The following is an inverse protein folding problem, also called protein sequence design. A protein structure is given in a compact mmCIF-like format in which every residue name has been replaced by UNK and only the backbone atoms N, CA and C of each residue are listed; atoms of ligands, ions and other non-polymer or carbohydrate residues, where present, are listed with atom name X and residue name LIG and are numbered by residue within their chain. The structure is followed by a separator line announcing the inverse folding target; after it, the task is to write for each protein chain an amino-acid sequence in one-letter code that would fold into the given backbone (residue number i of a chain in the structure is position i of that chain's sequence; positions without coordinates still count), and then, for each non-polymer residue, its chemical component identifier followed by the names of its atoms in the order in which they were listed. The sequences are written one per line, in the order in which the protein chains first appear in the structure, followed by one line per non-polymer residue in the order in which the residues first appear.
data_IF_635456887990
#
_entry.id   IF_635456887990
#
_cell.length_a   1.000
_cell.length_b   1.000
_cell.length_c   1.000
_cell.angle_alpha   90.00
_cell.angle_beta   90.00
_cell.angle_gamma   90.00
#
_symmetry.space_group_name_H-M   'P 1'
#
loop_
_entity.id
_entity.type
_entity.pdbx_description
1 polymer ?
#
# COMPACT_ATOMS: atom_id res chain seq x y z
N UNK A 1 17.93 8.64 2.86
CA UNK A 1 18.98 9.27 1.73
C UNK A 1 19.86 10.30 1.91
N UNK A 2 19.10 11.66 2.57
CA UNK A 2 19.62 12.36 3.18
C UNK A 2 20.72 11.97 4.09
N UNK A 3 20.74 11.22 5.17
CA UNK A 3 21.62 11.12 6.32
C UNK A 3 22.69 10.43 5.46
N UNK A 4 22.60 9.68 4.15
CA UNK A 4 23.49 9.37 3.65
C UNK A 4 24.32 10.29 3.14
N UNK A 5 23.97 10.84 2.40
CA UNK A 5 24.58 12.03 1.62
C UNK A 5 25.06 12.97 2.26
N UNK A 6 24.78 13.41 3.91
CA UNK A 6 25.42 14.23 4.98
C UNK A 6 26.46 13.01 5.73
N UNK A 7 26.88 11.77 5.08
CA UNK A 7 27.76 10.87 6.21
C UNK A 7 26.93 11.08 7.63
N UNK A 8 25.78 10.96 8.06
CA UNK A 8 25.70 11.15 9.44
C UNK A 8 24.79 9.54 9.77
N UNK A 9 24.74 8.73 8.86
CA UNK A 9 24.48 7.09 8.61
C UNK A 9 25.82 6.50 8.53
N UNK A 10 26.18 5.43 9.17
CA UNK A 10 26.95 4.16 7.79
C UNK A 10 26.61 3.58 8.32
N UNK A 11 26.26 2.52 7.38
CA UNK A 11 25.68 1.30 6.81
C UNK A 11 27.07 0.08 6.33
N UNK A 12 27.92 0.62 6.84
CA UNK A 12 29.22 -0.09 5.96
C UNK A 12 28.97 -1.30 7.15
N UNK A 13 28.25 -1.54 8.35
CA UNK A 13 28.28 -2.75 9.51
C UNK A 13 27.18 -3.19 9.63
N UNK A 14 26.07 -3.25 8.79
CA UNK A 14 24.74 -3.71 8.39
C UNK A 14 25.09 -5.42 8.10
N UNK A 15 25.01 -6.32 9.25
CA UNK A 15 24.83 -7.55 9.26
C UNK A 15 23.55 -8.43 9.08
N UNK A 16 22.09 -7.10 9.17
CA UNK A 16 20.86 -7.52 9.24
C UNK A 16 19.79 -6.61 8.81
N UNK A 17 19.24 -6.89 7.33
CA UNK A 17 18.42 -5.75 6.24
C UNK A 17 16.91 -6.82 6.97
N UNK A 18 16.19 -5.45 6.92
CA UNK A 18 14.49 -6.07 7.22
C UNK A 18 14.18 -4.81 6.13
N UNK A 19 13.12 -5.15 4.65
CA UNK A 19 12.54 -4.22 4.25
C UNK A 19 11.17 -5.27 4.04
N UNK A 20 10.20 -4.08 4.71
CA UNK A 20 9.32 -4.85 5.31
C UNK A 20 8.09 -3.71 4.37
N UNK A 21 6.60 -4.19 4.11
CA UNK A 21 5.96 -3.54 2.61
C UNK A 21 6.47 -3.32 1.71
N UNK A 22 6.89 -4.39 0.95
CA UNK A 22 7.76 -4.14 -0.12
C UNK A 22 7.00 -3.51 -1.79
N UNK A 23 5.82 -4.18 -1.45
CA UNK A 23 4.66 -3.90 -2.10
C UNK A 23 3.93 -2.22 -2.68
N UNK A 24 4.30 -1.84 -1.11
CA UNK A 24 3.94 -0.13 -1.05
C UNK A 24 5.02 0.84 -1.51
N UNK A 25 6.36 0.21 -1.11
CA UNK A 25 7.83 0.52 -1.59
C UNK A 25 7.55 0.86 -3.09
N UNK A 26 7.27 -0.07 -3.63
CA UNK A 26 6.97 -0.13 -5.06
C UNK A 26 6.41 1.38 -5.70
N UNK A 27 4.95 0.52 -5.46
CA UNK A 27 3.51 2.08 -5.43
C UNK A 27 4.53 2.99 -5.44
N UNK A 28 5.23 3.44 -4.54
CA UNK A 28 5.54 4.70 -4.11
C UNK A 28 6.81 4.72 -4.81
N UNK A 29 6.88 4.49 -5.32
CA UNK A 29 8.23 4.69 -6.30
C UNK A 29 10.00 4.60 -6.08
N UNK A 30 10.00 4.08 -4.66
CA UNK A 30 10.82 3.95 -4.27
C UNK A 30 12.15 3.00 -4.52
N UNK A 31 11.49 2.52 -5.29
CA UNK A 31 13.05 1.19 -6.08
C UNK A 31 14.06 1.79 -5.93
N UNK A 32 14.54 3.20 -6.95
CA UNK A 32 16.20 3.68 -6.83
C UNK A 32 16.31 4.18 -5.56
N UNK A 33 15.86 4.21 -4.78
CA UNK A 33 16.06 4.66 -3.41
C UNK A 33 16.29 3.53 -2.73
N UNK A 34 15.87 2.91 -2.75
CA UNK A 34 15.88 1.51 -2.41
C UNK A 34 17.45 0.92 -2.54
N UNK A 35 17.74 0.74 -4.18
CA UNK A 35 18.90 0.23 -4.76
C UNK A 35 20.20 1.25 -4.28
N UNK A 36 19.93 2.35 -3.94
CA UNK A 36 21.11 3.27 -3.15
C UNK A 36 21.26 2.80 -2.19
N UNK A 37 20.44 3.08 -1.58
CA UNK A 37 20.85 2.48 -0.02
C UNK A 37 21.57 1.09 0.31
N UNK A 38 20.65 -0.21 -0.74
CA UNK A 38 21.38 -1.31 -0.42
C UNK A 38 22.65 -1.25 -1.08
N UNK A 39 23.41 -0.32 -2.09
CA UNK A 39 24.46 -0.11 -2.69
C UNK A 39 25.61 0.53 -1.17
N UNK A 40 25.29 0.94 -0.18
CA UNK A 40 25.59 1.22 1.08
C UNK A 40 26.18 0.54 2.06
N UNK A 41 25.38 -0.78 1.48
CA UNK A 41 25.55 -1.86 2.58
C UNK A 41 26.31 -3.27 2.07
N UNK A 42 27.23 -3.84 3.22
CA UNK A 42 28.13 -4.66 2.38
C UNK A 42 27.26 -6.16 2.31
N UNK A 43 27.93 -6.80 0.98
CA UNK A 43 27.27 -7.88 0.54
C UNK A 43 27.10 -9.42 1.50
N UNK A 44 27.97 -9.12 2.31
CA UNK A 44 27.89 -10.40 3.50
C UNK A 44 26.86 -9.79 4.09
N UNK A 45 25.37 -10.12 4.23
CA UNK A 45 24.57 -9.90 5.20
C UNK A 45 23.50 -10.87 4.99
N UNK A 46 22.15 -10.71 6.38
CA UNK A 46 21.20 -11.50 5.98
C UNK A 46 20.06 -10.66 5.59
N UNK A 47 19.20 -11.05 4.52
CA UNK A 47 18.35 -9.95 4.02
C UNK A 47 17.06 -10.56 4.33
N UNK A 48 15.91 -9.91 4.57
CA UNK A 48 14.46 -10.34 4.61
C UNK A 48 13.65 -9.25 4.12
N UNK A 49 12.85 -10.25 2.99
CA UNK A 49 12.10 -9.30 2.48
C UNK A 49 10.63 -9.35 2.65
N UNK A 50 9.60 -8.77 3.18
CA UNK A 50 8.02 -9.05 3.73
C UNK A 50 7.18 -8.13 2.54
N UNK A 51 5.98 -9.06 2.04
CA UNK A 51 5.25 -7.81 1.34
C UNK A 51 4.13 -9.06 1.05
N UNK A 52 2.58 -7.90 1.54
CA UNK A 52 1.72 -8.31 1.45
C UNK A 52 1.10 -8.80 0.22
N UNK A 53 1.43 -8.67 -1.27
CA UNK A 53 1.62 -8.88 -2.52
C UNK A 53 2.97 -8.99 -2.91
N UNK A 54 2.99 -10.22 -4.21
CA UNK A 54 4.40 -10.30 -4.86
C UNK A 54 3.84 -10.27 -6.19
N UNK A 55 3.32 -9.36 -6.74
CA UNK A 55 3.44 -9.65 -8.48
C UNK A 55 5.01 -9.14 -9.11
N UNK A 56 4.77 -9.52 -10.29
CA UNK A 56 5.85 -9.37 -11.27
C UNK A 56 7.00 -8.57 -10.39
N UNK A 57 6.87 -7.17 -10.77
CA UNK A 57 7.94 -6.08 -10.19
C UNK A 57 8.16 -6.58 -8.76
N UNK A 58 7.52 -6.59 -7.82
CA UNK A 58 8.03 -6.83 -6.71
C UNK A 58 8.90 -8.02 -6.60
N UNK A 59 8.63 -9.02 -6.89
CA UNK A 59 9.67 -10.29 -7.05
C UNK A 59 10.84 -9.75 -8.50
N UNK A 60 10.55 -8.89 -8.85
CA UNK A 60 12.18 -8.70 -9.68
C UNK A 60 12.75 -7.75 -8.77
N UNK A 61 12.67 -7.22 -8.12
CA UNK A 61 13.30 -6.21 -7.10
C UNK A 61 13.48 -7.24 -6.19
N UNK A 62 12.69 -7.72 -5.66
CA UNK A 62 13.48 -8.92 -4.26
C UNK A 62 14.48 -9.68 -4.89
N UNK A 63 14.68 -10.36 -6.24
CA UNK A 63 15.66 -11.53 -7.12
C UNK A 63 16.84 -10.42 -6.90
N UNK A 64 16.69 -9.37 -6.72
CA UNK A 64 17.74 -7.95 -7.43
C UNK A 64 18.74 -7.98 -6.23
N UNK A 65 18.65 -8.28 -5.15
CA UNK A 65 18.94 -8.37 -3.99
C UNK A 65 19.21 -9.49 -2.94
N UNK A 66 18.20 -10.22 -3.16
CA UNK A 66 18.15 -11.63 -2.32
C UNK A 66 19.34 -12.43 -2.93
N UNK A 67 20.09 -12.83 -1.79
CA UNK A 67 21.17 -14.54 -2.46
C UNK A 67 20.15 -15.94 -2.05
N UNK A 68 20.01 -16.57 -2.91
CA UNK A 68 19.38 -17.93 -2.65
C UNK A 68 18.36 -17.53 -1.33
N UNK A 69 17.26 -16.85 -1.79
CA UNK A 69 15.97 -16.37 -0.84
C UNK A 69 15.33 -17.87 -0.62
N UNK A 70 14.95 -18.26 0.53
CA UNK A 70 13.72 -19.08 0.93
C UNK A 70 12.61 -18.57 1.32
N UNK A 71 11.53 -18.94 -0.15
CA UNK A 71 9.91 -18.24 -0.02
C UNK A 71 9.24 -19.06 0.99
N UNK A 72 9.15 -17.93 2.09
CA UNK A 72 8.28 -18.16 3.15
C UNK A 72 6.59 -17.55 2.67
N UNK A 73 5.90 -18.79 2.52
CA UNK A 73 4.35 -18.42 2.27
C UNK A 73 3.40 -18.30 3.40
N UNK A 74 2.67 -17.59 4.03
CA UNK A 74 1.82 -18.09 4.21
C UNK A 74 0.30 -18.22 3.78
N UNK A 75 -0.50 -18.96 4.25
CA UNK A 75 -1.25 -19.20 3.49
C UNK A 75 -2.41 -18.33 4.27
N UNK A 76 -2.88 -17.19 3.35
CA UNK A 76 -4.31 -16.57 3.69
C UNK A 76 -5.26 -17.27 3.98
N UNK A 77 -5.83 -17.84 5.04
CA UNK A 77 -6.71 -18.26 5.25
C UNK A 77 -7.91 -17.58 4.17
N UNK A 78 -8.57 -18.14 3.27
CA UNK A 78 -9.13 -17.82 2.53
C UNK A 78 -11.19 -17.12 3.46
N UNK A 79 -10.58 -16.19 4.65
CA UNK A 79 -11.72 -16.01 5.49
C UNK A 79 -12.46 -14.73 4.94
N UNK A 80 -12.18 -14.06 4.31
CA UNK A 80 -12.25 -12.22 3.76
C UNK A 80 -13.13 -12.82 2.71
N UNK A 81 -12.94 -13.27 1.81
CA UNK A 81 -13.48 -13.00 -0.08
C UNK A 81 -14.86 -13.80 0.38
N UNK A 82 -15.10 -14.84 1.10
CA UNK A 82 -16.28 -15.74 1.28
C UNK A 82 -17.27 -14.59 2.60
N UNK A 83 -17.44 -13.98 2.92
CA UNK A 83 -17.87 -12.82 3.88
C UNK A 83 -17.75 -11.57 3.49
N UNK A 84 -17.55 -11.27 2.60
CA UNK A 84 -17.61 -9.74 1.75
C UNK A 84 -18.58 -10.06 0.81
N UNK A 85 -19.88 -9.01 0.81
CA UNK A 85 -20.65 -9.21 -0.02
C UNK A 85 -20.73 -8.16 -0.68
N UNK A 86 -20.21 -7.91 -2.24
CA UNK A 86 -19.61 -7.44 -3.32
C UNK A 86 -20.84 -6.61 -4.03
N UNK A 87 -21.04 -5.95 -4.14
CA UNK A 87 -21.90 -5.16 -5.37
C UNK A 87 -20.85 -4.07 -6.11
N UNK A 88 -21.95 -3.86 -7.21
CA UNK A 88 -21.46 -2.67 -8.23
C UNK A 88 -22.51 -2.00 -8.63
N UNK A 89 -22.38 -0.90 -9.09
CA UNK A 89 -23.65 0.00 -9.70
C UNK A 89 -23.26 1.08 -10.60
N UNK A 90 -23.28 0.55 -11.68
CA UNK A 90 -22.87 1.67 -12.97
C UNK A 90 -24.07 2.81 -13.48
N UNK A 91 -23.04 3.84 -13.37
CA UNK A 91 -23.70 5.32 -13.05
C UNK A 91 -22.75 6.40 -14.03
N UNK A 92 -23.55 7.28 -14.33
CA UNK A 92 -23.03 8.19 -15.17
C UNK A 92 -22.32 9.46 -13.59
N UNK A 93 -21.12 9.70 -13.93
CA UNK A 93 -20.12 10.57 -12.89
C UNK A 93 -21.05 11.63 -12.25
N UNK A 94 -22.09 12.35 -12.69
CA UNK A 94 -23.26 13.24 -12.05
C UNK A 94 -23.98 12.70 -10.79
N UNK A 95 -24.21 11.45 -10.86
CA UNK A 95 -25.30 10.74 -10.06
C UNK A 95 -24.52 9.87 -9.12
N UNK A 96 -23.09 10.16 -8.98
CA UNK A 96 -22.78 8.95 -8.24
C UNK A 96 -23.15 9.54 -6.87
N UNK A 97 -22.51 10.83 -6.16
CA UNK A 97 -23.02 11.49 -5.62
C UNK A 97 -24.04 11.49 -4.44
N UNK A 98 -25.16 11.24 -5.63
CA UNK A 98 -26.71 11.28 -5.27
C UNK A 98 -27.02 9.63 -5.00
N UNK A 99 -26.28 8.64 -5.51
CA UNK A 99 -26.65 7.26 -5.63
C UNK A 99 -25.58 7.25 -3.78
N UNK A 100 -24.68 7.41 -3.84
CA UNK A 100 -23.56 7.20 -2.37
C UNK A 100 -24.59 7.77 -0.86
N UNK A 101 -25.57 9.20 -1.40
CA UNK A 101 -26.43 9.02 -0.36
C UNK A 101 -26.95 8.20 -0.01
N UNK A 102 -28.28 7.68 -1.05
CA UNK A 102 -28.75 6.66 -0.80
C UNK A 102 -28.40 5.47 -0.34
N UNK A 103 -27.71 5.06 -0.88
CA UNK A 103 -27.19 3.70 0.04
C UNK A 103 -26.66 4.13 1.34
N UNK A 104 -25.59 5.23 1.63
CA UNK A 104 -25.67 5.41 2.96
C UNK A 104 -27.12 5.83 3.76
N UNK A 105 -28.16 6.16 3.18
CA UNK A 105 -29.85 6.33 3.85
C UNK A 105 -30.65 4.90 3.91
N UNK A 106 -29.91 3.83 3.32
CA UNK A 106 -30.54 2.42 3.01
C UNK A 106 -30.06 1.38 3.67
N UNK A 107 -28.86 1.61 3.59
CA UNK A 107 -27.65 0.61 4.14
C UNK A 107 -27.86 1.12 6.11
N UNK A 108 -27.64 2.35 6.23
CA UNK A 108 -26.94 3.06 7.65
C UNK A 108 -26.34 2.82 8.25
N UNK A 109 -25.04 2.38 7.92
CA UNK A 109 -23.82 1.44 8.47
C UNK A 109 -23.19 2.30 9.02
N UNK A 110 -22.78 1.69 10.73
CA UNK A 110 -22.55 1.85 11.62
C UNK A 110 -20.84 3.04 11.35
N UNK A 111 -20.31 2.37 10.16
CA UNK A 111 -19.05 2.76 9.56
C UNK A 111 -19.10 2.52 8.16
N UNK A 112 -18.66 3.72 7.58
CA UNK A 112 -18.31 3.71 6.19
C UNK A 112 -16.52 4.44 6.00
N UNK A 113 -16.45 3.79 4.57
CA UNK A 113 -15.52 4.11 4.27
C UNK A 113 -15.47 4.55 2.44
N UNK A 114 -15.71 5.55 1.99
CA UNK A 114 -15.35 5.83 0.94
C UNK A 114 -14.24 6.74 -0.03
N UNK A 115 -13.83 5.37 -1.08
CA UNK A 115 -12.95 5.73 -1.53
C UNK A 115 -12.72 6.82 -3.11
N UNK A 116 -11.80 7.47 -2.96
CA UNK A 116 -11.88 8.39 -4.14
C UNK A 116 -10.57 8.36 -5.00
N UNK A 117 -10.55 9.29 -6.11
CA UNK A 117 -9.34 9.04 -7.07
C UNK A 117 -8.41 10.03 -6.59
N UNK A 118 -8.78 11.11 -5.86
CA UNK A 118 -7.75 12.31 -5.46
C UNK A 118 -8.28 13.25 -4.29
N UNK A 119 -7.19 13.48 -3.68
CA UNK A 119 -7.31 13.95 -2.09
C UNK A 119 -8.27 15.14 -2.67
N UNK A 120 -8.40 16.13 -3.45
CA UNK A 120 -9.46 17.05 -3.98
C UNK A 120 -10.80 16.56 -3.61
N UNK A 121 -10.84 15.41 -4.34
CA UNK A 121 -12.49 14.91 -4.43
C UNK A 121 -12.48 14.45 -3.10
N UNK A 122 -12.16 13.76 -2.31
CA UNK A 122 -12.19 13.08 -1.08
C UNK A 122 -12.78 14.59 -0.02
N UNK A 123 -12.01 15.66 -0.30
CA UNK A 123 -12.60 17.07 0.17
C UNK A 123 -13.82 17.45 -0.03
N UNK A 124 -13.93 17.55 -1.41
CA UNK A 124 -14.97 17.65 -1.89
C UNK A 124 -16.26 16.42 -1.37
N UNK A 125 -16.17 15.39 -1.19
CA UNK A 125 -16.95 14.62 -1.25
C UNK A 125 -17.88 14.65 0.42
N UNK A 126 -16.40 14.89 1.56
CA UNK A 126 -16.44 15.27 3.07
C UNK A 126 -17.40 16.32 2.89
N UNK A 127 -17.44 17.46 2.57
CA UNK A 127 -17.71 18.88 2.46
C UNK A 127 -19.56 18.97 2.18
N UNK A 128 -19.44 17.99 0.82
CA UNK A 128 -20.91 17.72 0.09
C UNK A 128 -21.75 16.76 1.47
N UNK A 129 -21.15 15.63 1.84
CA UNK A 129 -21.85 14.66 3.19
C UNK A 129 -21.92 15.97 4.47
N UNK A 130 -21.13 16.32 4.84
CA UNK A 130 -21.38 17.37 6.10
C UNK A 130 -22.57 18.05 5.37
N UNK A 131 -22.67 18.64 4.52
CA UNK A 131 -23.93 19.49 4.03
C UNK A 131 -25.10 18.53 3.97
N UNK A 132 -25.07 17.46 3.86
CA UNK A 132 -26.33 16.73 3.98
C UNK A 132 -26.81 16.12 5.02
N UNK A 133 -26.02 16.26 6.33
CA UNK A 133 -25.78 16.07 7.60
C UNK A 133 -25.43 14.50 8.38
N UNK A 134 -24.36 13.97 6.70
CA UNK A 134 -23.92 12.61 7.30
C UNK A 134 -22.62 13.57 8.03
N UNK A 135 -22.26 12.88 9.35
CA UNK A 135 -20.81 12.85 10.19
C UNK A 135 -20.35 11.49 10.34
#
# INVERSE_FOLDING_TARGET
MDHMKRGTIDLSHVQILVLDEGDEMVDMGFIDDIRTILAGMPEERQTMFFSATMPAPIRELAESFLRDPVLVKIKAATVTIDLVEQEYIELPDMQKFDCLCRLLDMENPELAIVFVRTKRRADEVTEALEKRGYM
#
